data_IF_829028465134
#
_entry.id   IF_829028465134
#
_cell.length_a   1.000
_cell.length_b   1.000
_cell.length_c   1.000
_cell.angle_alpha   90.00
_cell.angle_beta   90.00
_cell.angle_gamma   90.00
#
_symmetry.space_group_name_H-M   'P 1'
#
loop_
_entity.id
_entity.type
_entity.pdbx_description
1 polymer ?
#
# COMPACT_ATOMS: atom_id res chain seq x y z
N UNK A 1 -59.29 -13.68 -52.17
CA UNK A 1 -60.08 -13.90 -51.42
C UNK A 1 -59.60 -13.17 -50.00
N UNK A 2 -60.20 -12.18 -49.52
CA UNK A 2 -59.82 -10.67 -48.51
C UNK A 2 -59.81 -11.56 -47.25
N UNK A 3 -58.66 -11.63 -46.25
CA UNK A 3 -59.23 -11.67 -44.87
C UNK A 3 -58.29 -10.79 -44.11
N UNK A 4 -58.23 -9.47 -43.64
CA UNK A 4 -57.71 -8.84 -43.18
C UNK A 4 -57.69 -9.21 -41.36
N UNK A 5 -56.42 -9.10 -40.62
CA UNK A 5 -56.69 -8.91 -39.00
C UNK A 5 -54.93 -8.54 -38.69
N UNK A 6 -54.44 -7.40 -38.49
CA UNK A 6 -54.38 -6.91 -37.21
C UNK A 6 -53.18 -6.63 -36.48
N UNK A 7 -52.61 -5.57 -36.76
CA UNK A 7 -51.64 -4.90 -35.64
C UNK A 7 -51.42 -5.74 -35.03
N UNK A 8 -49.52 -5.84 -34.16
CA UNK A 8 -48.67 -5.55 -33.08
C UNK A 8 -47.76 -5.39 -33.15
N UNK A 9 -47.40 -4.23 -33.04
CA UNK A 9 -45.98 -3.77 -33.04
C UNK A 9 -45.80 -4.10 -32.01
N UNK A 10 -44.66 -4.46 -31.72
CA UNK A 10 -43.50 -4.84 -30.14
C UNK A 10 -42.14 -3.99 -30.85
N UNK A 11 -41.91 -3.06 -30.25
CA UNK A 11 -40.63 -2.35 -30.54
C UNK A 11 -39.75 -2.87 -29.03
N UNK A 12 -39.06 -3.72 -29.53
CA UNK A 12 -38.16 -4.40 -28.29
C UNK A 12 -37.27 -3.32 -28.23
N UNK A 13 -37.51 -2.03 -27.44
CA UNK A 13 -36.48 -1.09 -26.97
C UNK A 13 -35.71 -1.89 -25.70
N UNK A 14 -34.32 -2.37 -26.01
CA UNK A 14 -33.30 -2.93 -25.15
C UNK A 14 -32.74 -1.43 -24.49
N UNK A 15 -33.44 -1.62 -23.38
CA UNK A 15 -32.71 -0.62 -22.13
C UNK A 15 -31.24 -0.99 -22.21
N UNK A 16 -29.91 -0.48 -22.30
CA UNK A 16 -28.87 -0.99 -22.31
C UNK A 16 -29.16 -0.17 -20.60
N UNK A 17 -29.08 -0.38 -19.70
CA UNK A 17 -28.82 0.33 -18.11
C UNK A 17 -27.25 0.47 -18.52
N UNK A 18 -26.70 1.35 -17.99
CA UNK A 18 -25.09 0.72 -17.54
C UNK A 18 -24.88 0.47 -16.38
N UNK A 19 -23.98 -0.75 -16.71
CA UNK A 19 -23.85 -1.51 -15.10
C UNK A 19 -22.82 -0.44 -15.01
N UNK A 20 -23.12 0.35 -14.10
CA UNK A 20 -22.14 1.16 -13.36
C UNK A 20 -21.25 -0.12 -12.56
N UNK A 21 -19.66 -0.43 -13.15
CA UNK A 21 -18.85 -1.44 -12.29
C UNK A 21 -18.71 -0.30 -10.80
N UNK A 22 -19.06 -1.11 -10.09
CA UNK A 22 -18.80 -0.39 -8.34
C UNK A 22 -17.53 -1.13 -8.59
N UNK A 23 -16.35 0.54 -9.00
CA UNK A 23 -15.12 -0.05 -8.47
C UNK A 23 -15.13 -0.28 -6.77
N UNK A 24 -14.89 -1.45 -5.98
CA UNK A 24 -14.77 -2.05 -4.81
C UNK A 24 -14.14 -0.95 -3.95
N UNK A 25 -14.21 -0.43 -3.20
CA UNK A 25 -13.65 0.64 -2.64
C UNK A 25 -11.90 0.09 -2.27
N UNK A 26 -10.84 0.36 -2.98
CA UNK A 26 -9.30 0.02 -2.86
C UNK A 26 -9.44 0.13 -1.25
N UNK A 27 -9.17 -0.86 -0.72
CA UNK A 27 -8.55 -0.97 0.62
C UNK A 27 -7.15 -0.66 0.68
N UNK A 28 -6.90 0.60 0.82
CA UNK A 28 -5.22 0.73 1.24
C UNK A 28 -4.80 0.19 2.56
N UNK A 29 -3.82 -0.72 1.85
CA UNK A 29 -3.19 -1.51 2.93
C UNK A 29 -2.81 -0.77 4.76
N UNK A 30 -3.24 -1.46 5.56
CA UNK A 30 -3.00 -0.91 6.60
C UNK A 30 -1.82 -0.56 6.99
N UNK A 31 -1.26 0.42 7.63
CA UNK A 31 -0.19 1.08 7.91
C UNK A 31 0.11 0.99 9.08
N UNK A 32 1.21 0.47 9.95
CA UNK A 32 1.33 1.13 11.46
C UNK A 32 2.62 1.89 11.68
N UNK A 33 2.24 3.14 11.82
CA UNK A 33 3.75 3.91 12.08
C UNK A 33 4.56 3.47 13.34
N UNK A 34 6.24 3.42 13.29
CA UNK A 34 7.44 2.71 14.40
C UNK A 34 7.10 4.11 15.60
N UNK A 35 6.68 5.06 14.93
CA UNK A 35 7.53 6.54 15.46
C UNK A 35 8.84 6.73 15.22
N UNK A 36 9.66 6.22 14.69
CA UNK A 36 11.03 6.06 13.90
C UNK A 36 10.92 7.27 12.57
N UNK A 37 11.79 8.03 12.82
CA UNK A 37 12.17 9.36 11.48
C UNK A 37 13.74 9.00 11.91
N UNK A 38 13.81 9.23 10.30
CA UNK A 38 15.36 8.92 9.53
C UNK A 38 15.61 10.22 9.41
N UNK A 39 16.42 11.50 9.87
CA UNK A 39 17.03 12.68 9.70
C UNK A 39 17.81 11.84 8.36
N UNK A 40 17.81 12.57 7.02
CA UNK A 40 18.49 12.16 5.52
C UNK A 40 19.80 12.57 6.07
N UNK A 41 19.87 14.40 6.52
CA UNK A 41 21.53 14.68 6.83
C UNK A 41 22.48 13.91 7.39
N UNK A 42 21.63 12.93 8.98
CA UNK A 42 22.48 11.87 9.59
C UNK A 42 21.94 11.46 10.23
N UNK A 43 21.41 10.31 9.16
CA UNK A 43 20.92 8.91 9.81
C UNK A 43 21.24 7.95 10.68
N UNK A 44 20.50 8.30 12.00
CA UNK A 44 20.66 7.07 12.52
C UNK A 44 20.34 6.09 12.37
N UNK A 45 20.62 5.10 12.72
CA UNK A 45 20.10 3.54 12.20
C UNK A 45 19.58 2.93 13.42
N UNK A 46 18.48 2.15 13.34
CA UNK A 46 17.66 1.80 13.95
C UNK A 46 18.94 0.32 15.14
N UNK A 47 18.15 0.27 15.93
CA UNK A 47 18.84 -0.88 16.67
C UNK A 47 18.13 -2.62 16.11
N UNK A 48 18.91 -3.54 16.77
CA UNK A 48 18.43 -4.86 16.40
C UNK A 48 17.21 -5.18 17.30
N UNK A 49 17.32 -4.55 18.24
CA UNK A 49 16.13 -4.78 19.54
C UNK A 49 14.99 -3.80 18.99
N UNK A 50 14.80 -2.72 18.21
CA UNK A 50 14.04 -2.13 17.32
C UNK A 50 13.53 -3.28 16.48
N UNK A 51 14.09 -3.20 15.41
CA UNK A 51 13.64 -4.38 14.46
C UNK A 51 13.05 -5.34 15.02
N UNK A 52 13.55 -6.08 16.08
CA UNK A 52 12.77 -7.20 16.81
C UNK A 52 11.38 -6.95 17.20
N UNK A 53 11.42 -5.49 18.01
CA UNK A 53 9.98 -5.27 18.47
C UNK A 53 9.02 -4.74 17.39
N UNK A 54 9.69 -4.56 16.06
CA UNK A 54 8.65 -3.86 14.89
C UNK A 54 8.27 -4.97 14.33
N UNK A 55 9.15 -6.41 14.20
CA UNK A 55 8.62 -7.85 12.99
C UNK A 55 8.15 -8.47 13.62
N UNK A 56 8.16 -8.55 15.24
CA UNK A 56 8.24 -9.90 15.87
C UNK A 56 8.97 -11.36 15.44
N UNK A 57 9.88 -10.61 14.90
CA UNK A 57 10.97 -11.93 14.36
C UNK A 57 11.91 -11.82 15.64
N UNK A 58 11.87 -13.16 16.38
CA UNK A 58 12.78 -13.76 17.46
C UNK A 58 14.57 -14.41 16.50
N UNK A 59 14.71 -14.55 15.48
CA UNK A 59 15.81 -15.21 14.96
C UNK A 59 16.55 -13.79 14.48
N UNK A 60 17.50 -13.62 15.24
CA UNK A 60 19.27 -12.89 15.32
C UNK A 60 19.61 -12.57 13.49
N UNK A 61 19.34 -13.78 13.10
CA UNK A 61 19.67 -13.69 11.46
C UNK A 61 18.33 -12.96 10.73
N UNK A 62 17.70 -13.39 11.16
CA UNK A 62 15.91 -12.33 10.26
C UNK A 62 16.61 -11.56 10.49
N UNK A 63 16.46 -10.83 12.05
CA UNK A 63 16.35 -9.48 12.34
C UNK A 63 17.45 -8.86 11.57
N UNK A 64 18.89 -9.15 11.78
CA UNK A 64 19.89 -8.61 10.89
C UNK A 64 19.61 -8.18 9.51
N UNK A 65 19.07 -9.20 8.76
CA UNK A 65 18.66 -9.25 7.51
C UNK A 65 17.40 -8.31 7.04
N UNK A 66 16.58 -8.02 7.97
CA UNK A 66 15.17 -7.40 7.79
C UNK A 66 15.71 -5.66 8.33
N UNK A 67 16.76 -5.91 8.99
CA UNK A 67 17.33 -4.44 9.85
C UNK A 67 18.26 -3.96 8.22
N UNK A 68 18.76 -4.69 7.71
CA UNK A 68 19.77 -4.38 6.58
C UNK A 68 18.91 -3.86 5.62
N UNK A 69 17.84 -4.58 4.91
CA UNK A 69 16.82 -4.07 4.17
C UNK A 69 16.43 -3.12 4.45
N UNK A 70 15.96 -2.65 5.76
CA UNK A 70 15.44 -0.80 6.32
C UNK A 70 16.44 0.24 5.52
N UNK A 71 17.66 -0.60 6.43
CA UNK A 71 18.80 1.37 5.94
C UNK A 71 19.07 0.95 4.55
N UNK A 72 18.77 -0.06 3.76
CA UNK A 72 19.12 0.52 2.33
C UNK A 72 17.62 0.76 1.86
N UNK A 73 16.72 0.60 2.40
CA UNK A 73 15.33 1.41 1.81
C UNK A 73 15.07 3.04 2.50
N UNK A 74 15.72 3.02 3.82
CA UNK A 74 16.34 4.54 4.14
C UNK A 74 17.44 5.39 3.36
N UNK A 75 18.18 4.87 2.80
CA UNK A 75 19.38 5.58 1.88
C UNK A 75 18.88 5.54 0.79
N UNK A 76 18.18 5.28 0.11
CA UNK A 76 17.25 5.03 -0.94
C UNK A 76 16.25 6.12 -0.98
N UNK A 77 15.24 6.42 0.06
CA UNK A 77 14.32 7.20 0.03
C UNK A 77 15.10 8.62 0.54
N UNK A 78 16.16 8.94 1.46
CA UNK A 78 17.14 10.19 1.27
C UNK A 78 18.01 10.84 0.03
N UNK A 79 17.72 9.68 -1.09
CA UNK A 79 18.28 10.28 -2.35
C UNK A 79 17.43 11.10 -3.03
N UNK A 80 16.35 10.87 -2.37
CA UNK A 80 14.87 11.92 -3.07
C UNK A 80 15.26 13.37 -2.69
N UNK A 81 14.68 14.31 -3.98
CA UNK A 81 14.98 15.74 -3.97
C UNK A 81 14.30 15.92 -3.26
N UNK A 82 15.03 17.03 -2.15
CA UNK A 82 14.09 17.55 -1.29
C UNK A 82 13.00 16.54 -0.01
N UNK A 83 14.08 15.71 0.52
CA UNK A 83 13.90 14.12 1.50
C UNK A 83 14.65 15.19 2.34
N UNK A 84 14.15 15.72 3.64
CA UNK A 84 14.70 15.65 4.41
C UNK A 84 14.87 14.51 5.84
N UNK A 85 13.37 14.05 5.69
CA UNK A 85 13.02 13.28 7.12
C UNK A 85 12.59 11.61 6.51
N UNK A 86 12.51 10.77 6.81
CA UNK A 86 11.76 9.47 6.29
C UNK A 86 11.54 8.71 7.60
N UNK A 87 10.22 8.38 7.63
CA UNK A 87 9.41 7.54 8.43
C UNK A 87 9.22 5.97 8.19
N UNK A 88 9.75 5.78 9.45
CA UNK A 88 9.79 4.02 9.30
C UNK A 88 8.28 3.76 9.45
N UNK A 89 7.69 3.02 9.08
CA UNK A 89 6.16 2.33 8.97
C UNK A 89 6.60 0.63 8.73
N UNK A 90 5.93 0.29 9.74
CA UNK A 90 5.21 -1.47 9.41
C UNK A 90 4.01 -1.23 7.97
N UNK A 91 4.15 -2.09 7.24
CA UNK A 91 3.38 -2.43 6.08
C UNK A 91 3.06 -4.21 6.29
N UNK A 92 1.68 -4.63 6.23
CA UNK A 92 1.63 -6.29 6.65
C UNK A 92 1.59 -6.30 4.68
N UNK A 93 2.95 -7.37 4.42
CA UNK A 93 2.59 -7.85 3.11
C UNK A 93 1.95 -8.97 3.14
N UNK A 94 1.39 -9.01 1.58
CA UNK A 94 0.14 -10.56 1.59
C UNK A 94 0.80 -11.80 1.97
N UNK A 95 0.37 -12.63 2.70
CA UNK A 95 -0.03 -13.77 3.69
C UNK A 95 0.56 -13.06 5.02
N UNK A 96 0.68 -12.62 5.91
CA UNK A 96 0.12 -11.92 7.31
C UNK A 96 1.69 -11.59 7.69
N UNK A 97 3.02 -11.73 6.75
CA UNK A 97 4.26 -11.04 7.36
C UNK A 97 4.00 -9.65 7.53
N UNK A 98 4.82 -9.20 8.14
CA UNK A 98 5.11 -7.53 8.64
C UNK A 98 6.75 -7.41 7.80
N UNK A 99 6.24 -6.15 7.01
CA UNK A 99 7.81 -5.51 6.46
C UNK A 99 8.11 -4.26 6.59
N UNK A 100 9.20 -3.90 7.65
CA UNK A 100 9.62 -2.57 7.60
C UNK A 100 9.81 -1.57 6.21
N UNK A 101 9.18 -0.82 6.11
CA UNK A 101 9.24 -0.14 4.78
C UNK A 101 9.53 1.50 5.17
N UNK A 102 10.50 2.22 4.76
CA UNK A 102 10.88 3.67 4.77
C UNK A 102 10.19 4.40 3.87
N UNK A 103 8.93 5.29 4.28
CA UNK A 103 8.15 6.17 3.44
C UNK A 103 8.77 8.09 3.58
N UNK A 104 8.66 8.54 2.57
CA UNK A 104 9.11 9.88 2.77
C UNK A 104 7.53 10.57 3.38
N UNK A 105 8.04 11.59 4.46
CA UNK A 105 7.10 12.25 5.56
C UNK A 105 6.97 13.51 4.23
N UNK A 106 5.88 13.73 4.08
CA UNK A 106 5.60 15.34 3.31
C UNK A 106 5.38 15.89 4.54
N UNK A 107 6.23 17.28 3.94
CA UNK A 107 6.59 18.49 5.22
C UNK A 107 4.48 18.74 4.54
N UNK A 108 3.98 18.82 6.08
CA UNK A 108 2.64 19.73 6.16
C UNK A 108 3.12 21.04 6.06
#
# INVERSE_FOLDING_TARGET
MNRRLRFAAVLLTACIAPAFAQEGAATLPSVRVTGYVADCASPRLPTQRQIEAWTDLHNFGQVYAARERLMAGIGRACQGRGVDHVQVVMRPIAQGETRLVAMVQPVR
#
